data_IF_509912913469
#
_entry.id   IF_509912913469
#
_cell.length_a   1.000
_cell.length_b   1.000
_cell.length_c   1.000
_cell.angle_alpha   90.00
_cell.angle_beta   90.00
_cell.angle_gamma   90.00
#
_symmetry.space_group_name_H-M   'P 1'
#
loop_
_entity.id
_entity.type
_entity.pdbx_description
1 polymer ?
#
# COMPACT_ATOMS: atom_id res chain seq x y z
N UNK A 1 -18.41 12.15 -6.68
CA UNK A 1 -17.91 11.35 -5.06
C UNK A 1 -16.24 11.63 -5.57
N UNK A 2 -15.08 11.94 -4.95
CA UNK A 2 -13.75 11.87 -5.35
C UNK A 2 -13.16 10.42 -4.45
N UNK A 3 -13.57 9.83 -4.65
CA UNK A 3 -13.29 8.30 -3.95
C UNK A 3 -11.67 7.83 -3.59
N UNK A 4 -11.18 8.94 -3.82
CA UNK A 4 -9.36 9.67 -3.70
C UNK A 4 -9.39 10.30 -2.26
N UNK A 5 -10.27 11.13 -1.83
CA UNK A 5 -10.64 11.38 -0.35
C UNK A 5 -10.63 10.68 0.60
N UNK A 6 -9.86 10.43 1.47
CA UNK A 6 -10.05 9.42 3.01
C UNK A 6 -9.06 8.63 2.38
N UNK A 7 -7.85 8.36 1.17
CA UNK A 7 -7.34 7.20 1.20
C UNK A 7 -6.11 7.24 2.04
N UNK A 8 -6.06 6.52 3.10
CA UNK A 8 -4.88 5.65 4.13
C UNK A 8 -4.07 4.78 3.82
N UNK A 9 -3.15 5.09 4.02
CA UNK A 9 -1.65 3.78 3.79
C UNK A 9 -1.92 2.86 5.49
N UNK A 10 -2.05 1.78 5.89
CA UNK A 10 -1.86 0.64 6.47
C UNK A 10 -0.83 0.17 6.30
N UNK A 11 0.15 0.44 7.73
CA UNK A 11 1.54 -0.39 7.25
C UNK A 11 1.95 -1.10 8.30
N UNK A 12 1.76 -2.72 7.84
CA UNK A 12 2.05 -3.70 9.17
C UNK A 12 3.60 -4.56 8.25
N UNK A 13 3.63 -5.26 8.91
CA UNK A 13 5.13 -5.95 8.98
C UNK A 13 5.23 -6.74 7.36
N UNK A 14 4.19 -7.21 6.94
CA UNK A 14 4.18 -8.61 6.09
C UNK A 14 3.51 -7.44 4.93
N UNK A 15 2.26 -6.87 5.16
CA UNK A 15 0.98 -6.39 4.24
C UNK A 15 1.48 -4.73 4.63
N UNK A 16 1.16 -4.07 3.15
CA UNK A 16 0.51 -2.12 2.76
C UNK A 16 -0.54 -2.74 2.12
N UNK A 17 -1.82 -2.01 2.84
CA UNK A 17 -2.85 -2.33 2.34
C UNK A 17 -3.51 -0.49 2.36
N UNK A 18 -3.96 -0.22 0.95
CA UNK A 18 -4.49 1.07 0.88
C UNK A 18 -6.31 0.91 1.24
N UNK A 19 -6.73 1.50 1.64
CA UNK A 19 -8.00 1.99 2.41
C UNK A 19 -8.70 3.22 2.01
N UNK A 20 -10.26 3.38 2.17
CA UNK A 20 -10.43 4.72 2.35
C UNK A 20 -11.39 4.45 3.78
N UNK A 21 -10.67 5.11 4.73
CA UNK A 21 -10.93 5.52 5.88
C UNK A 21 -12.23 6.07 6.36
N UNK A 22 -13.12 6.68 5.40
CA UNK A 22 -14.06 7.50 5.55
C UNK A 22 -15.51 6.13 5.04
N UNK A 23 -14.84 4.97 4.60
CA UNK A 23 -15.86 3.80 3.87
C UNK A 23 -15.27 2.81 4.81
N UNK A 24 -15.60 3.08 6.28
CA UNK A 24 -15.45 1.64 6.96
C UNK A 24 -13.86 1.05 6.84
N UNK A 25 -12.78 1.69 6.48
CA UNK A 25 -11.47 1.09 5.92
C UNK A 25 -11.72 0.07 5.02
N UNK A 26 -13.05 0.54 3.86
CA UNK A 26 -13.06 -0.15 2.40
C UNK A 26 -11.89 -0.49 1.59
N UNK A 27 -11.22 -1.98 1.62
CA UNK A 27 -9.82 -2.07 0.55
C UNK A 27 -10.26 -1.42 -0.79
N UNK A 28 -9.04 -0.88 -1.06
CA UNK A 28 -8.85 -0.39 -2.53
C UNK A 28 -7.75 -1.82 -3.36
N UNK A 29 -6.33 -1.46 -2.32
CA UNK A 29 -5.66 -2.48 -3.12
C UNK A 29 -4.79 -2.55 -2.06
N UNK A 30 -4.55 -3.63 -2.24
CA UNK A 30 -3.34 -4.39 -0.93
C UNK A 30 -1.64 -4.71 -1.42
N UNK A 31 -0.11 -4.35 -1.06
CA UNK A 31 0.74 -5.14 -1.79
C UNK A 31 1.09 -6.60 -0.29
N UNK A 32 1.25 -7.53 -0.32
CA UNK A 32 1.40 -8.77 0.61
C UNK A 32 2.44 -9.82 -0.36
N UNK A 33 3.08 -10.71 0.68
CA UNK A 33 3.65 -11.85 -0.03
C UNK A 33 4.79 -11.41 -0.08
N UNK A 34 5.34 -10.71 0.30
CA UNK A 34 6.99 -9.75 0.20
C UNK A 34 7.90 -10.92 0.11
N UNK A 35 9.30 -10.50 -1.37
CA UNK A 35 9.81 -12.15 -1.25
C UNK A 35 11.22 -11.09 -0.74
N UNK A 36 11.04 -10.63 0.65
CA UNK A 36 12.65 -10.63 0.76
C UNK A 36 13.45 -10.83 1.69
N UNK A 37 13.25 -12.66 1.52
CA UNK A 37 14.10 -13.40 2.51
C UNK A 37 15.54 -13.61 1.14
N UNK A 38 16.59 -13.78 1.79
CA UNK A 38 17.68 -14.15 1.19
C UNK A 38 18.06 -12.82 -0.26
N UNK A 39 17.72 -11.61 0.26
CA UNK A 39 18.69 -10.48 -0.78
C UNK A 39 19.66 -10.04 -0.25
N UNK A 40 20.41 -10.20 -0.96
CA UNK A 40 21.95 -9.57 -1.21
C UNK A 40 21.98 -8.37 -1.53
N UNK A 41 21.31 -7.47 -2.08
CA UNK A 41 21.28 -5.83 -2.79
C UNK A 41 20.21 -5.27 -2.01
N UNK A 42 20.43 -4.02 -1.71
CA UNK A 42 19.20 -2.98 -1.10
C UNK A 42 18.38 -2.55 -2.35
N UNK A 43 19.22 -2.26 -3.42
CA UNK A 43 18.77 -1.17 -4.46
C UNK A 43 17.76 -2.34 -5.55
N UNK A 44 17.81 -3.50 -5.41
CA UNK A 44 16.93 -4.84 -5.65
C UNK A 44 15.56 -4.56 -5.48
N UNK A 45 14.27 -4.74 -6.78
CA UNK A 45 13.00 -4.62 -6.42
C UNK A 45 13.02 -5.50 -5.41
N UNK A 46 11.84 -5.60 -4.14
CA UNK A 46 11.03 -6.62 -4.07
C UNK A 46 10.50 -7.06 -4.32
N UNK A 47 10.07 -8.58 -5.00
CA UNK A 47 8.76 -8.98 -5.57
C UNK A 47 7.85 -8.87 -4.51
N UNK A 48 6.81 -9.05 -4.88
CA UNK A 48 5.97 -8.78 -3.91
C UNK A 48 4.23 -9.37 -4.70
N UNK A 49 2.96 -9.99 -4.16
CA UNK A 49 1.92 -9.49 -5.15
C UNK A 49 0.69 -8.45 -5.15
N UNK A 50 -0.04 -8.22 -5.92
CA UNK A 50 -0.48 -6.98 -5.57
C UNK A 50 -1.88 -7.26 -6.26
N UNK A 51 -3.13 -7.10 -5.04
CA UNK A 51 -4.13 -7.49 -4.29
C UNK A 51 -5.20 -6.28 -4.98
N UNK A 52 -6.36 -6.55 -6.33
CA UNK A 52 -6.91 -5.46 -6.03
C UNK A 52 -8.25 -6.01 -5.54
N UNK A 53 -8.85 -4.84 -4.87
CA UNK A 53 -10.37 -5.60 -4.10
C UNK A 53 -11.27 -4.70 -4.31
N UNK A 54 -10.97 -3.84 -4.79
CA UNK A 54 -12.12 -1.98 -5.63
C UNK A 54 -12.18 -2.72 -7.19
N UNK A 55 -13.05 -2.46 -7.98
CA UNK A 55 -13.31 -2.57 -9.16
C UNK A 55 -12.64 -1.69 -10.05
N UNK A 56 -12.44 -0.20 -9.46
CA UNK A 56 -11.62 0.58 -9.53
C UNK A 56 -10.06 0.84 -9.70
N UNK A 57 -9.96 -0.14 -8.87
CA UNK A 57 -8.52 0.17 -7.95
C UNK A 57 -7.54 0.57 -8.69
N UNK A 58 -7.26 -0.02 -10.33
CA UNK A 58 -6.04 0.25 -10.79
C UNK A 58 -5.82 2.07 -10.96
N UNK A 59 -7.48 2.38 -11.12
CA UNK A 59 -7.15 4.36 -10.77
C UNK A 59 -6.28 4.84 -9.77
N UNK A 60 -6.76 4.16 -8.77
CA UNK A 60 -6.14 4.82 -7.43
C UNK A 60 -4.62 4.59 -7.15
N UNK A 61 -3.67 3.60 -8.30
CA UNK A 61 -2.57 3.54 -8.29
C UNK A 61 -2.02 4.56 -7.08
N UNK A 62 -1.93 4.93 -8.25
CA UNK A 62 -0.47 6.01 -8.42
C UNK A 62 -1.06 6.82 -6.71
N UNK A 63 -1.79 7.35 -6.39
CA UNK A 63 -2.11 7.75 -5.05
C UNK A 63 -1.95 6.87 -3.69
N UNK A 64 -2.01 5.59 -4.15
CA UNK A 64 -1.52 4.52 -2.81
C UNK A 64 -0.19 4.61 -3.01
N UNK A 65 0.46 4.80 -4.26
CA UNK A 65 2.08 4.82 -3.78
C UNK A 65 2.46 6.17 -3.00
N UNK A 66 1.62 7.40 -3.21
CA UNK A 66 1.84 8.53 -2.49
C UNK A 66 1.78 8.14 -0.76
N UNK A 67 0.73 7.62 -0.72
CA UNK A 67 0.33 7.19 0.59
C UNK A 67 1.08 5.90 1.31
N UNK A 68 1.46 4.76 0.10
CA UNK A 68 2.49 3.94 0.91
C UNK A 68 3.98 4.80 1.38
N UNK A 69 3.91 6.17 0.20
CA UNK A 69 5.81 6.11 0.98
C UNK A 69 5.44 7.35 2.41
N UNK A 70 4.26 7.73 2.47
CA UNK A 70 4.00 8.89 3.89
C UNK A 70 4.19 8.00 5.38
N UNK A 71 3.32 6.73 5.05
CA UNK A 71 3.39 6.08 6.39
C UNK A 71 4.57 4.94 6.29
N UNK A 72 5.16 4.58 5.37
CA UNK A 72 7.02 4.46 5.37
C UNK A 72 7.60 5.57 5.97
N UNK A 73 7.58 6.65 5.58
CA UNK A 73 8.26 7.64 5.99
C UNK A 73 8.13 8.58 7.60
N UNK A 74 6.59 7.80 7.55
CA UNK A 74 6.25 7.91 9.16
C UNK A 74 6.74 6.94 10.36
N UNK A 75 7.00 5.32 10.23
CA UNK A 75 7.34 4.18 10.17
C UNK A 75 9.18 4.19 10.58
N UNK A 76 9.84 5.43 9.63
CA UNK A 76 10.92 4.80 10.15
C UNK A 76 11.59 6.31 10.76
N UNK A 77 10.65 7.37 10.19
CA UNK A 77 11.21 8.21 11.64
C UNK A 77 10.92 8.20 12.69
N UNK A 78 10.83 7.35 13.21
CA UNK A 78 10.48 7.08 14.85
C UNK A 78 11.93 5.88 15.15
#
# INVERSE_FOLDING_TARGET
MDDRHGMVMIVEENELVCVNELQNDLPYLAWVEFEDKGRDALHTPVKCKLNYYHYAASKFRAKALEQMQRGLDQLLST
#
